data_IF_846333201201
#
_entry.id   IF_846333201201
#
_cell.length_a   1.000
_cell.length_b   1.000
_cell.length_c   1.000
_cell.angle_alpha   90.00
_cell.angle_beta   90.00
_cell.angle_gamma   90.00
#
_symmetry.space_group_name_H-M   'P 1'
#
loop_
_entity.id
_entity.type
_entity.pdbx_description
1 polymer ?
#
# COMPACT_ATOMS: atom_id res chain seq x y z
N UNK A 1 0.13 -6.14 -17.21
CA UNK A 1 0.63 -5.05 -16.77
C UNK A 1 -0.14 -3.28 -16.32
N UNK A 2 -0.21 -3.66 -14.62
CA UNK A 2 -1.17 -2.63 -14.67
C UNK A 2 -0.28 -1.55 -13.22
N UNK A 3 0.19 -0.02 -13.14
CA UNK A 3 0.70 0.11 -12.52
C UNK A 3 -0.55 1.24 -12.27
N UNK A 4 -0.64 1.48 -10.75
CA UNK A 4 -1.29 2.60 -10.06
C UNK A 4 -0.39 3.09 -8.96
N UNK A 5 -1.04 4.67 -8.61
CA UNK A 5 -0.76 5.64 -8.05
C UNK A 5 -1.11 5.67 -7.07
N UNK A 6 -1.31 5.88 -5.48
CA UNK A 6 -2.21 6.56 -4.87
C UNK A 6 -1.52 7.30 -3.55
N UNK A 7 -1.95 8.77 -3.62
CA UNK A 7 -1.57 9.79 -2.60
C UNK A 7 -2.48 9.25 -1.31
N UNK A 8 -2.30 8.54 -0.25
CA UNK A 8 -2.87 8.12 0.66
C UNK A 8 -3.20 9.40 2.19
N UNK A 9 -2.54 10.58 2.26
CA UNK A 9 -2.46 11.20 3.03
C UNK A 9 -2.36 10.37 4.18
N UNK A 10 -1.62 9.26 4.93
CA UNK A 10 -1.28 8.91 5.89
C UNK A 10 -2.02 7.48 6.03
N UNK A 11 -0.72 6.53 5.48
CA UNK A 11 -0.93 5.30 5.27
C UNK A 11 -1.12 4.35 6.27
N UNK A 12 -0.77 4.78 7.63
CA UNK A 12 -1.33 4.16 8.75
C UNK A 12 -3.20 4.52 9.09
N UNK A 13 -3.86 5.33 8.65
CA UNK A 13 -5.25 4.99 9.31
C UNK A 13 -6.04 4.57 7.28
N UNK A 14 -5.05 4.57 6.56
CA UNK A 14 -5.82 3.98 5.09
C UNK A 14 -5.57 2.40 4.90
N UNK A 15 -4.84 1.83 5.81
CA UNK A 15 -4.10 0.50 5.44
C UNK A 15 -5.06 -0.50 5.04
N UNK A 16 -6.11 -0.18 6.07
CA UNK A 16 -7.12 -1.13 5.48
C UNK A 16 -7.66 -1.59 3.76
N UNK A 17 -8.05 0.14 3.85
CA UNK A 17 -8.61 0.55 2.29
C UNK A 17 -7.79 0.17 1.33
N UNK A 18 -6.43 0.44 1.57
CA UNK A 18 -4.98 0.26 0.51
C UNK A 18 -5.16 -1.33 0.25
N UNK A 19 -5.20 -2.80 1.65
CA UNK A 19 -4.76 -3.83 1.67
C UNK A 19 -6.04 -4.47 0.79
N UNK A 20 -7.42 -3.63 1.09
CA UNK A 20 -8.52 -4.19 0.15
C UNK A 20 -8.50 -3.82 -0.81
N UNK A 21 -8.65 -2.89 -1.32
CA UNK A 21 -8.13 -2.26 -3.02
C UNK A 21 -7.09 -3.33 -3.53
N UNK A 22 -5.63 -3.57 -2.73
CA UNK A 22 -4.73 -4.32 -3.37
C UNK A 22 -5.15 -6.06 -3.59
N UNK A 23 -6.16 -6.67 -2.80
CA UNK A 23 -6.64 -7.92 -3.05
C UNK A 23 -7.63 -7.80 -4.25
N UNK A 24 -8.17 -6.60 -4.43
CA UNK A 24 -9.30 -6.76 -5.57
C UNK A 24 -8.37 -6.67 -7.22
N UNK A 25 -7.82 -5.53 -7.28
CA UNK A 25 -7.42 -5.01 -7.87
C UNK A 25 -5.80 -5.54 -8.45
N UNK A 26 -5.43 -6.23 -7.67
CA UNK A 26 -4.01 -6.83 -7.78
C UNK A 26 -2.81 -5.91 -9.10
N UNK A 27 -2.74 -5.07 -9.14
CA UNK A 27 -1.84 -4.25 -9.43
C UNK A 27 -0.57 -5.03 -9.56
N UNK A 28 0.27 -4.73 -10.92
CA UNK A 28 1.50 -4.73 -10.78
C UNK A 28 2.63 -4.29 -9.88
N UNK A 29 2.21 -3.28 -9.93
CA UNK A 29 3.03 -2.08 -9.05
C UNK A 29 2.16 -0.98 -8.53
N UNK A 30 1.97 -0.45 -7.27
CA UNK A 30 1.67 0.72 -6.51
C UNK A 30 2.68 1.35 -6.00
N UNK A 31 2.15 2.79 -6.54
CA UNK A 31 3.47 3.38 -6.22
C UNK A 31 2.13 4.93 -4.52
N UNK A 32 2.72 4.68 -3.73
CA UNK A 32 1.97 5.05 -2.56
C UNK A 32 2.63 6.73 -2.26
N UNK A 33 1.66 7.82 -1.81
CA UNK A 33 2.26 9.20 -1.16
C UNK A 33 1.83 9.65 -0.25
N UNK A 34 1.84 10.41 0.23
CA UNK A 34 1.89 10.76 1.96
C UNK A 34 1.30 9.76 3.05
N UNK A 35 2.70 8.24 2.74
CA UNK A 35 2.49 7.78 3.84
C UNK A 35 2.50 8.04 5.35
N UNK A 36 3.04 9.18 5.67
CA UNK A 36 3.27 10.23 6.90
C UNK A 36 3.90 9.28 8.02
N UNK A 37 4.48 8.48 7.67
CA UNK A 37 5.09 7.28 8.48
C UNK A 37 6.76 7.65 7.96
N UNK A 38 7.49 7.12 9.27
CA UNK A 38 9.18 7.09 9.15
C UNK A 38 8.98 5.56 8.83
N UNK A 39 10.37 5.44 8.38
CA UNK A 39 10.46 3.96 7.61
C UNK A 39 10.18 2.87 8.28
N UNK A 40 10.65 2.85 9.89
CA UNK A 40 10.66 1.57 10.25
C UNK A 40 8.69 1.30 10.77
N UNK A 41 8.28 2.50 10.53
CA UNK A 41 6.71 2.25 11.08
C UNK A 41 6.21 1.55 9.89
N UNK A 42 6.97 1.60 8.44
CA UNK A 42 5.92 0.91 7.42
C UNK A 42 5.74 -0.38 7.47
N UNK A 43 4.39 -0.98 6.93
CA UNK A 43 3.89 -2.01 7.19
C UNK A 43 4.08 -3.25 6.04
N UNK A 44 5.49 -3.22 6.05
CA UNK A 44 6.16 -4.48 5.74
C UNK A 44 5.04 -5.78 5.59
N UNK A 45 5.45 -5.93 6.46
CA UNK A 45 4.52 -7.50 6.44
C UNK A 45 3.26 -7.29 6.15
N UNK A 46 1.96 -6.32 6.35
CA UNK A 46 0.76 -6.91 5.33
C UNK A 46 0.70 -6.35 3.93
N UNK A 47 2.06 -6.03 3.27
CA UNK A 47 2.28 -5.83 1.90
C UNK A 47 2.75 -7.26 1.40
N UNK A 48 3.65 -7.84 2.09
CA UNK A 48 4.07 -9.19 2.25
C UNK A 48 3.11 -10.40 2.21
N UNK A 49 2.38 -10.67 3.08
CA UNK A 49 1.27 -11.27 3.35
C UNK A 49 0.23 -11.20 1.72
N UNK A 50 0.45 -10.10 1.47
CA UNK A 50 -0.19 -10.26 -0.21
C UNK A 50 0.16 -10.18 -1.00
N UNK A 51 1.54 -10.58 -1.50
CA UNK A 51 2.52 -11.22 -2.58
C UNK A 51 3.47 -9.49 -2.84
N UNK A 52 3.48 -8.38 -2.10
CA UNK A 52 3.77 -7.06 -2.35
C UNK A 52 5.13 -7.45 -1.77
N UNK A 53 6.20 -7.07 -2.06
CA UNK A 53 7.49 -6.80 -1.32
C UNK A 53 8.24 -5.43 -1.97
#
# INVERSE_FOLDING_TARGET
>A
MILATWNVNSLNVRLPHVLDWLKTNQPDVLAIQETKLIDEKFPKAAFAELGYL
#
